data_IF_317596637968
#
_entry.id   IF_317596637968
#
_cell.length_a   1.000
_cell.length_b   1.000
_cell.length_c   1.000
_cell.angle_alpha   90.00
_cell.angle_beta   90.00
_cell.angle_gamma   90.00
#
_symmetry.space_group_name_H-M   'P 1'
#
loop_
_entity.id
_entity.type
_entity.pdbx_description
1 polymer ?
#
# COMPACT_ATOMS: atom_id res chain seq x y z
N UNK A 1 -12.01 26.25 -8.15
CA UNK A 1 -12.26 24.08 -8.54
C UNK A 1 -13.47 24.19 -8.69
N UNK A 2 -13.71 23.52 -9.77
CA UNK A 2 -15.11 22.74 -9.35
C UNK A 2 -15.25 21.80 -8.46
N UNK A 3 -17.20 21.43 -7.92
CA UNK A 3 -16.72 20.59 -6.67
C UNK A 3 -16.72 19.28 -6.66
N UNK A 4 -16.91 19.17 -8.06
CA UNK A 4 -16.87 17.35 -8.89
C UNK A 4 -15.68 17.14 -8.54
N UNK A 5 -14.65 17.85 -9.36
CA UNK A 5 -13.29 17.90 -9.69
C UNK A 5 -12.66 17.96 -7.72
N UNK A 6 -13.05 18.89 -6.67
CA UNK A 6 -12.87 19.12 -5.91
C UNK A 6 -13.00 17.62 -4.69
N UNK A 7 -14.03 17.34 -4.80
CA UNK A 7 -14.45 15.60 -3.90
C UNK A 7 -13.75 14.84 -4.06
N UNK A 8 -13.05 14.56 -5.45
CA UNK A 8 -12.19 13.67 -6.24
C UNK A 8 -11.04 14.14 -5.67
N UNK A 9 -10.43 15.19 -5.54
CA UNK A 9 -9.16 15.53 -5.03
C UNK A 9 -9.00 15.37 -3.42
N UNK A 10 -10.03 15.74 -2.73
CA UNK A 10 -10.04 15.87 -1.25
C UNK A 10 -9.88 13.88 -0.78
N UNK A 11 -11.05 12.92 -1.78
CA UNK A 11 -10.84 11.94 -1.50
C UNK A 11 -9.61 10.99 -1.79
N UNK A 12 -8.91 11.66 -2.90
CA UNK A 12 -7.58 10.91 -3.41
C UNK A 12 -6.57 11.64 -2.14
N UNK A 13 -6.50 12.96 -2.24
CA UNK A 13 -5.46 13.22 -0.77
C UNK A 13 -5.51 12.25 0.33
N UNK A 14 -7.05 12.04 0.93
CA UNK A 14 -7.48 11.52 2.46
C UNK A 14 -7.21 10.30 2.35
N UNK A 15 -7.02 9.28 0.97
CA UNK A 15 -6.64 7.92 0.63
C UNK A 15 -4.90 7.94 0.42
N UNK A 16 -4.67 8.87 -0.23
CA UNK A 16 -2.92 8.90 -0.25
C UNK A 16 -2.60 9.00 1.44
N UNK A 17 -3.07 10.12 1.95
CA UNK A 17 -2.79 10.20 3.05
C UNK A 17 -2.55 8.36 4.50
N UNK A 18 -3.79 8.27 4.30
CA UNK A 18 -4.44 6.92 5.16
C UNK A 18 -3.14 5.80 4.49
N UNK A 19 -3.09 5.66 3.26
CA UNK A 19 -2.42 3.85 2.84
C UNK A 19 -0.93 4.16 3.56
N UNK A 20 -0.42 5.49 3.75
CA UNK A 20 1.02 5.17 4.14
C UNK A 20 0.78 4.27 5.47
N UNK A 21 0.36 5.03 6.73
CA UNK A 21 -0.04 4.61 7.61
C UNK A 21 -1.11 3.52 8.18
N UNK A 22 -1.66 3.25 7.27
CA UNK A 22 -2.70 1.62 6.78
C UNK A 22 -1.38 0.88 6.56
N UNK A 23 -0.51 0.57 5.99
CA UNK A 23 0.25 -0.03 5.21
C UNK A 23 1.57 0.08 6.60
N UNK A 24 2.10 0.84 7.13
CA UNK A 24 2.54 0.59 8.76
C UNK A 24 1.91 -0.12 9.40
N UNK A 25 0.67 0.00 10.05
CA UNK A 25 0.08 -0.81 10.60
C UNK A 25 -0.06 -1.88 10.47
N UNK A 26 -0.55 -2.26 9.08
CA UNK A 26 0.02 -3.81 8.89
C UNK A 26 1.10 -4.79 9.06
N UNK A 27 2.27 -3.92 9.05
CA UNK A 27 3.44 -4.78 8.78
C UNK A 27 4.47 -4.60 10.10
N UNK A 28 4.58 -3.51 10.62
CA UNK A 28 5.14 -3.38 12.03
C UNK A 28 5.21 -3.98 12.77
N UNK A 29 4.00 -4.62 13.12
CA UNK A 29 3.66 -5.61 13.88
C UNK A 29 4.14 -7.15 13.91
N UNK A 30 4.01 -7.51 12.89
CA UNK A 30 5.13 -8.58 12.38
C UNK A 30 6.73 -8.52 12.60
N UNK A 31 7.24 -7.38 12.51
CA UNK A 31 8.49 -7.26 12.96
C UNK A 31 9.05 -7.08 14.14
N UNK A 32 7.91 -6.56 15.00
CA UNK A 32 7.58 -6.31 16.79
C UNK A 32 7.46 -7.81 17.24
N UNK A 33 6.53 -8.82 16.37
CA UNK A 33 6.48 -9.82 16.77
C UNK A 33 7.48 -10.73 16.98
N UNK A 34 8.47 -10.44 15.31
CA UNK A 34 9.58 -11.50 15.41
C UNK A 34 10.65 -10.91 16.41
N UNK A 35 10.72 -9.97 16.52
CA UNK A 35 12.10 -9.31 17.23
C UNK A 35 11.58 -9.91 18.77
N UNK A 36 10.12 -9.78 19.33
CA UNK A 36 9.86 -10.20 20.58
C UNK A 36 10.13 -11.47 20.96
N UNK A 37 9.79 -12.78 19.62
CA UNK A 37 9.81 -13.67 19.75
C UNK A 37 11.66 -14.39 20.02
N UNK A 38 12.45 -13.68 18.98
CA UNK A 38 13.63 -13.63 19.38
C UNK A 38 14.30 -13.65 20.61
N UNK A 39 13.66 -12.18 21.33
CA UNK A 39 14.12 -11.92 22.58
C UNK A 39 13.63 -12.90 23.54
N UNK A 40 12.86 -14.03 23.57
CA UNK A 40 11.88 -15.12 24.06
C UNK A 40 12.48 -16.32 24.57
N UNK A 41 13.01 -16.49 22.74
CA UNK A 41 14.41 -17.79 22.72
C UNK A 41 15.56 -17.50 22.87
N UNK A 42 16.14 -16.22 23.12
CA UNK A 42 17.55 -16.50 23.21
C UNK A 42 17.81 -15.43 24.51
N UNK A 43 16.58 -14.61 25.19
CA UNK A 43 17.04 -14.07 26.48
C UNK A 43 17.88 -12.34 25.97
N UNK A 44 18.33 -12.41 24.81
CA UNK A 44 18.87 -10.79 24.21
C UNK A 44 18.38 -10.07 24.24
N UNK A 45 18.65 -8.68 25.65
CA UNK A 45 18.43 -7.91 25.69
C UNK A 45 18.10 -6.96 24.18
N UNK A 46 19.22 -7.07 23.29
CA UNK A 46 18.74 -5.71 22.16
C UNK A 46 17.37 -6.44 21.63
N UNK A 47 16.74 -7.29 21.47
CA UNK A 47 15.46 -7.54 20.81
C UNK A 47 14.52 -6.94 21.91
N UNK A 48 14.33 -7.14 22.97
CA UNK A 48 13.16 -6.33 23.60
C UNK A 48 13.25 -5.23 23.79
N UNK A 49 14.35 -4.77 23.51
CA UNK A 49 14.74 -3.05 23.53
C UNK A 49 13.96 -2.70 21.82
N UNK A 50 14.34 -3.55 20.81
CA UNK A 50 14.01 -3.30 19.78
C UNK A 50 12.71 -3.11 19.39
N UNK A 51 11.42 -4.48 19.82
CA UNK A 51 10.70 -4.41 20.02
C UNK A 51 9.93 -3.20 21.16
N UNK A 52 10.33 -2.72 22.14
CA UNK A 52 9.90 -1.78 22.99
C UNK A 52 10.32 -0.11 22.20
N UNK A 53 11.08 -0.02 21.23
CA UNK A 53 11.55 1.08 20.59
C UNK A 53 10.57 1.27 19.40
N UNK A 54 10.08 -0.06 18.80
CA UNK A 54 9.38 -0.10 17.41
C UNK A 54 7.87 0.36 18.09
N UNK A 55 7.70 -0.37 18.86
CA UNK A 55 6.28 -0.21 19.94
C UNK A 55 5.79 1.46 19.94
N UNK A 56 6.41 1.76 20.26
CA UNK A 56 6.42 3.31 20.45
C UNK A 56 6.40 4.51 19.31
N UNK A 57 6.74 4.14 18.42
CA UNK A 57 6.74 4.46 16.68
C UNK A 57 5.50 4.43 16.38
N UNK A 58 5.05 3.05 16.42
CA UNK A 58 3.54 2.23 15.95
C UNK A 58 2.36 3.01 16.71
N UNK A 59 3.03 3.10 17.95
CA UNK A 59 1.39 3.50 18.40
C UNK A 59 1.33 5.50 17.88
N UNK A 60 2.14 6.25 17.59
CA UNK A 60 2.05 7.70 16.56
C UNK A 60 1.21 6.89 15.74
N UNK A 61 2.16 6.12 14.79
CA UNK A 61 1.17 5.63 13.35
C UNK A 61 0.16 5.27 13.64
N UNK A 62 -0.21 4.26 14.28
CA UNK A 62 -0.94 3.57 14.50
C UNK A 62 -2.27 5.28 15.10
N UNK A 63 -2.02 5.70 15.59
CA UNK A 63 -3.20 6.98 16.20
C UNK A 63 -3.30 7.50 15.20
N UNK A 64 -2.36 8.18 13.78
CA UNK A 64 -2.60 8.79 12.82
C UNK A 64 -3.39 8.45 11.69
N UNK A 65 -3.18 6.48 11.26
CA UNK A 65 -4.03 5.79 10.86
C UNK A 65 -5.00 5.87 10.96
N UNK A 66 -5.35 5.62 12.39
CA UNK A 66 -7.14 5.73 12.78
C UNK A 66 -7.85 6.92 12.68
N UNK A 67 -7.15 7.82 13.03
CA UNK A 67 -7.73 9.19 12.72
C UNK A 67 -8.08 9.51 10.91
N UNK A 68 -7.34 9.36 10.43
CA UNK A 68 -7.16 9.61 8.99
C UNK A 68 -8.02 8.22 8.18
N UNK A 69 -8.61 6.91 8.50
CA UNK A 69 -9.52 6.38 8.72
C UNK A 69 -10.90 6.42 8.80
N UNK A 70 -10.98 7.28 9.80
CA UNK A 70 -12.89 8.09 10.45
C UNK A 70 -12.41 8.41 9.44
N UNK A 71 -12.08 9.99 9.21
CA UNK A 71 -12.02 10.73 7.96
C UNK A 71 -12.55 10.10 6.72
N UNK A 72 -11.68 8.79 6.44
CA UNK A 72 -12.42 8.46 4.99
C UNK A 72 -13.92 7.54 5.44
N UNK A 73 -14.00 7.30 6.52
CA UNK A 73 -15.26 6.52 6.67
C UNK A 73 -16.73 7.77 6.61
N UNK A 74 -16.45 8.89 6.85
CA UNK A 74 -17.31 10.20 6.92
C UNK A 74 -17.40 10.78 5.37
N UNK A 75 -16.25 10.56 5.28
CA UNK A 75 -16.05 10.63 3.63
C UNK A 75 -16.72 10.38 2.50
N UNK A 76 -16.65 8.49 2.18
CA UNK A 76 -17.54 8.33 1.38
C UNK A 76 -19.02 8.37 1.83
N UNK A 77 -19.71 8.54 2.93
CA UNK A 77 -21.14 9.22 2.85
C UNK A 77 -21.34 10.83 2.65
N UNK A 78 -20.32 11.81 3.14
CA UNK A 78 -20.33 12.68 2.66
C UNK A 78 -20.47 13.55 1.37
N UNK A 79 -18.93 13.00 0.22
CA UNK A 79 -18.71 12.99 -0.63
C UNK A 79 -19.28 12.70 -1.44
N UNK A 80 -19.61 11.16 -1.59
CA UNK A 80 -20.41 10.02 -2.33
C UNK A 80 -21.72 9.40 -1.80
N UNK A 81 -22.76 10.56 -1.32
CA UNK A 81 -23.71 9.94 -0.90
C UNK A 81 -24.60 8.53 -1.56
N UNK A 82 -24.73 9.10 -2.98
CA UNK A 82 -25.69 7.96 -4.27
C UNK A 82 -24.81 6.90 -4.35
N UNK A 83 -23.30 6.69 -4.12
CA UNK A 83 -23.04 6.02 -3.99
C UNK A 83 -22.91 4.98 -2.83
N UNK A 84 -23.06 5.56 -1.80
CA UNK A 84 -23.26 4.56 -0.59
C UNK A 84 -24.65 4.09 -0.23
N UNK A 85 -25.97 5.13 -0.93
CA UNK A 85 -27.26 4.83 -0.41
C UNK A 85 -27.38 3.66 -1.70
N UNK A 86 -26.51 3.28 -2.75
CA UNK A 86 -27.01 1.80 -3.81
C UNK A 86 -26.04 0.50 -2.95
N UNK A 87 -24.64 1.29 -2.89
CA UNK A 87 -23.53 0.02 -2.59
C UNK A 87 -23.67 -0.14 -0.78
N UNK A 88 -23.86 0.47 -0.19
CA UNK A 88 -24.16 0.38 1.37
C UNK A 88 -24.49 -1.41 1.83
N UNK A 89 -25.54 -1.21 1.31
CA UNK A 89 -26.35 -2.64 1.56
C UNK A 89 -25.51 -3.91 1.10
N UNK A 90 -24.73 -3.33 0.20
CA UNK A 90 -24.23 -4.84 -1.10
C UNK A 90 -22.52 -4.93 -0.29
N UNK A 91 -21.54 -3.78 -0.01
CA UNK A 91 -20.38 -4.51 0.59
C UNK A 91 -20.17 -3.67 1.87
N UNK A 92 -21.24 -3.30 2.87
CA UNK A 92 -21.71 -2.89 3.82
C UNK A 92 -21.05 -3.79 4.94
N UNK A 93 -20.70 -5.16 4.64
CA UNK A 93 -20.66 -6.20 5.79
C UNK A 93 -19.00 -6.17 5.43
N UNK A 94 -18.50 -6.38 4.71
CA UNK A 94 -16.79 -5.93 4.74
C UNK A 94 -16.27 -5.28 5.58
N UNK A 95 -17.03 -4.12 5.07
CA UNK A 95 -16.56 -2.88 5.76
C UNK A 95 -17.44 -2.84 7.78
N UNK A 96 -18.42 -3.61 8.18
CA UNK A 96 -18.94 -4.27 9.44
C UNK A 96 -17.18 -5.17 9.74
N UNK A 97 -16.95 -6.04 8.81
CA UNK A 97 -16.16 -7.11 9.24
C UNK A 97 -14.59 -6.19 9.67
N UNK A 98 -13.95 -5.43 9.04
CA UNK A 98 -12.74 -4.64 9.15
C UNK A 98 -12.75 -3.70 10.33
N UNK A 99 -13.86 -2.88 10.61
CA UNK A 99 -14.50 -2.46 11.95
C UNK A 99 -14.29 -3.19 13.14
N UNK A 100 -14.77 -4.58 13.11
CA UNK A 100 -14.72 -5.48 13.53
C UNK A 100 -12.80 -5.64 13.84
N UNK A 101 -12.17 -6.11 13.02
CA UNK A 101 -10.84 -6.21 12.78
C UNK A 101 -9.72 -5.34 13.15
N UNK A 102 -10.03 -4.38 13.40
CA UNK A 102 -9.71 -2.96 13.71
C UNK A 102 -9.91 -3.04 15.30
N UNK A 103 -10.90 -3.41 15.73
CA UNK A 103 -11.24 -3.10 17.25
C UNK A 103 -10.68 -4.27 17.41
N UNK A 104 -10.56 -5.62 17.57
CA UNK A 104 -9.63 -6.75 17.60
C UNK A 104 -8.32 -6.16 18.17
N UNK A 105 -7.53 -5.32 16.84
CA UNK A 105 -6.13 -4.73 16.93
C UNK A 105 -6.08 -3.96 18.28
N UNK A 106 -7.04 -2.63 17.95
CA UNK A 106 -6.56 -1.36 18.88
C UNK A 106 -6.80 -2.27 20.27
N UNK A 107 -7.44 -3.18 20.83
CA UNK A 107 -7.52 -4.10 21.99
C UNK A 107 -6.35 -4.74 22.98
N UNK A 108 -5.68 -5.47 21.15
CA UNK A 108 -4.76 -6.12 21.17
C UNK A 108 -3.08 -5.40 21.44
N UNK A 109 -3.87 -4.30 20.50
CA UNK A 109 -2.39 -3.08 20.59
C UNK A 109 -2.38 -2.78 22.14
N UNK A 110 -3.24 -2.25 22.84
CA UNK A 110 -3.70 -1.94 24.08
C UNK A 110 -2.90 -2.77 25.06
N UNK A 111 -2.96 -4.06 25.05
CA UNK A 111 -2.56 -5.32 26.43
C UNK A 111 -1.21 -4.87 25.68
N UNK A 112 -0.68 -4.88 24.45
CA UNK A 112 0.63 -5.21 23.97
C UNK A 112 1.61 -4.08 24.47
N UNK A 113 1.15 -2.42 24.31
CA UNK A 113 2.05 -2.20 24.57
C UNK A 113 1.93 -2.04 26.33
N UNK A 114 0.96 -1.80 27.04
CA UNK A 114 0.86 -1.52 28.38
C UNK A 114 1.03 -3.25 29.29
N UNK A 115 1.35 -4.10 28.53
CA UNK A 115 1.22 -5.36 29.13
C UNK A 115 2.88 -5.95 29.92
N UNK A 116 3.53 -4.77 29.45
CA UNK A 116 5.29 -5.21 29.82
C UNK A 116 5.53 -5.60 31.32
N UNK A 117 5.50 -6.69 31.43
CA UNK A 117 5.83 -6.91 33.55
C UNK A 117 4.52 -7.24 34.02
N UNK A 118 3.46 -7.02 32.89
CA UNK A 118 2.08 -7.35 33.87
C UNK A 118 1.15 -8.62 33.47
N UNK A 119 1.69 -8.82 32.08
CA UNK A 119 1.33 -10.23 31.59
C UNK A 119 1.78 -11.69 31.53
N UNK A 120 1.65 -12.41 31.29
CA UNK A 120 2.68 -13.59 31.02
C UNK A 120 3.45 -13.68 29.73
N UNK A 121 4.75 -13.62 29.66
CA UNK A 121 5.64 -13.14 28.37
C UNK A 121 5.31 -13.57 27.03
N UNK A 122 4.71 -14.90 26.63
CA UNK A 122 4.23 -15.46 25.87
C UNK A 122 2.82 -14.86 25.56
N UNK A 123 1.99 -14.71 26.39
CA UNK A 123 0.42 -14.41 26.20
C UNK A 123 1.10 -12.54 25.92
N UNK A 124 1.78 -12.05 26.50
CA UNK A 124 2.07 -10.72 25.85
C UNK A 124 2.89 -10.82 24.14
N UNK A 125 3.75 -11.55 24.12
CA UNK A 125 3.90 -12.00 22.67
C UNK A 125 2.96 -12.28 21.89
N UNK A 126 2.07 -13.09 22.19
CA UNK A 126 0.61 -13.61 21.03
C UNK A 126 -0.30 -11.98 21.13
N UNK A 127 -0.46 -11.13 22.29
CA UNK A 127 -1.06 -10.00 21.18
C UNK A 127 -0.53 -9.60 20.28
N UNK A 128 1.05 -9.15 20.68
CA UNK A 128 2.03 -8.38 19.34
C UNK A 128 1.59 -9.43 18.18
N UNK A 129 0.85 -10.55 18.14
CA UNK A 129 0.92 -11.46 16.87
C UNK A 129 -0.69 -10.85 16.08
N UNK A 130 -1.43 -10.59 17.04
CA UNK A 130 -2.98 -10.58 16.99
C UNK A 130 -2.99 -9.42 16.17
N UNK A 131 -2.52 -8.19 16.72
CA UNK A 131 -2.78 -6.90 15.98
C UNK A 131 -1.67 -7.09 15.07
N UNK A 132 -0.72 -8.10 14.52
CA UNK A 132 -0.78 -7.67 12.83
C UNK A 132 -1.29 -8.55 11.90
N UNK A 133 -2.20 -9.70 12.59
CA UNK A 133 -2.71 -10.60 11.92
C UNK A 133 -4.19 -9.57 11.59
N UNK A 134 -4.80 -8.93 12.59
CA UNK A 134 -5.96 -8.41 12.82
C UNK A 134 -5.89 -7.41 11.86
N UNK A 135 -4.46 -5.94 11.68
CA UNK A 135 -4.27 -5.34 10.55
C UNK A 135 -4.17 -5.33 8.74
N UNK A 136 -3.32 -6.88 9.13
CA UNK A 136 -3.25 -7.64 8.00
C UNK A 136 -5.03 -8.00 6.94
N UNK A 137 -6.18 -8.41 8.37
CA UNK A 137 -7.18 -9.05 7.66
C UNK A 137 -7.93 -7.38 7.90
N UNK A 138 -7.81 -6.80 8.21
CA UNK A 138 -8.20 -5.34 7.81
C UNK A 138 -8.10 -4.50 6.36
N UNK A 139 -6.52 -4.53 6.00
CA UNK A 139 -6.73 -4.10 5.21
C UNK A 139 -7.13 -5.40 3.94
N UNK A 140 -7.29 -6.99 3.77
CA UNK A 140 -7.71 -7.52 2.82
C UNK A 140 -9.21 -7.38 2.87
N UNK A 141 -9.78 -6.59 4.15
CA UNK A 141 -11.07 -6.71 4.12
C UNK A 141 -11.85 -5.44 3.32
N UNK A 142 -11.10 -4.34 3.79
CA UNK A 142 -10.90 -2.83 2.82
C UNK A 142 -10.45 -2.79 1.31
N UNK A 143 -9.89 -4.24 0.68
CA UNK A 143 -9.16 -3.86 -0.57
C UNK A 143 -10.52 -5.27 -1.33
N UNK A 144 -11.02 -5.60 -0.32
CA UNK A 144 -12.25 -6.85 -1.01
C UNK A 144 -13.79 -5.59 -1.27
N UNK A 145 -13.37 -4.21 -0.89
CA UNK A 145 -14.72 -3.60 -0.96
C UNK A 145 -14.30 -2.61 -2.48
N UNK A 146 -12.84 -2.06 -2.79
CA UNK A 146 -12.46 -1.44 -3.76
C UNK A 146 -12.19 -2.75 -4.95
N UNK A 147 -11.86 -3.84 -4.53
CA UNK A 147 -11.91 -5.02 -5.32
C UNK A 147 -13.49 -5.32 -6.22
N UNK A 148 -14.42 -5.24 -5.12
CA UNK A 148 -15.99 -4.53 -5.60
C UNK A 148 -16.40 -3.86 -6.70
N UNK A 149 -15.51 -2.58 -5.85
CA UNK A 149 -15.75 -1.60 -7.44
C UNK A 149 -15.29 -1.74 -8.69
N UNK A 150 -14.19 -2.47 -8.21
CA UNK A 150 -13.71 -2.87 -9.34
C UNK A 150 -14.29 -4.23 -10.56
N UNK A 151 -15.10 -4.82 -9.69
CA UNK A 151 -15.74 -6.07 -10.34
C UNK A 151 -16.77 -6.52 -9.23
N UNK A 152 -17.54 -5.66 -9.92
CA UNK A 152 -19.00 -5.82 -9.37
C UNK A 152 -19.90 -6.68 -9.17
N UNK A 153 -20.25 -7.81 -8.52
CA UNK A 153 -21.23 -8.72 -7.63
C UNK A 153 -21.96 -8.93 -7.03
N UNK A 154 -22.32 -9.94 -6.91
CA UNK A 154 -23.69 -10.15 -5.52
C UNK A 154 -24.32 -9.06 -5.68
N UNK A 155 -25.09 -8.57 -6.61
CA UNK A 155 -26.94 -8.23 -7.09
C UNK A 155 -27.00 -7.76 -8.32
N UNK A 156 -28.50 -7.80 -8.75
CA UNK A 156 -29.12 -8.00 -9.90
C UNK A 156 -29.21 -6.18 -9.99
N UNK A 157 -28.56 -6.09 -11.35
CA UNK A 157 -29.12 -4.43 -11.61
C UNK A 157 -30.31 -4.53 -12.58
N UNK A 158 -31.30 -4.08 -12.42
CA UNK A 158 -32.20 -4.27 -13.20
C UNK A 158 -33.44 -2.68 -13.51
N UNK A 159 -33.57 -2.20 -14.37
CA UNK A 159 -34.23 -0.89 -14.15
C UNK A 159 -33.58 0.13 -13.15
N UNK A 160 -32.52 0.59 -13.66
CA UNK A 160 -31.51 1.07 -12.37
C UNK A 160 -31.44 0.82 -10.87
N UNK A 161 -31.82 -0.43 -10.74
CA UNK A 161 -32.39 -1.09 -9.16
C UNK A 161 -31.45 -1.69 -9.16
N UNK A 162 -30.97 -1.71 -7.64
CA UNK A 162 -30.12 -2.68 -7.29
C UNK A 162 -30.62 -3.50 -6.40
N UNK A 163 -30.66 -5.46 -6.72
CA UNK A 163 -31.81 -6.64 -5.89
C UNK A 163 -31.33 -7.66 -5.94
N UNK A 164 -31.84 -8.41 -4.68
CA UNK A 164 -31.44 -9.64 -4.43
C UNK A 164 -29.82 -9.56 -4.58
N UNK A 165 -29.21 -8.89 -3.56
CA UNK A 165 -27.94 -8.65 -2.83
C UNK A 165 -27.58 -9.38 -2.06
N UNK A 166 -26.04 -9.94 -2.58
CA UNK A 166 -25.38 -11.01 -1.30
C UNK A 166 -24.11 -10.48 -1.05
N UNK A 167 -23.77 -10.29 -0.06
CA UNK A 167 -22.43 -9.60 0.50
C UNK A 167 -21.61 -10.46 0.69
N UNK A 168 -21.92 -11.93 0.47
CA UNK A 168 -21.20 -12.94 0.66
C UNK A 168 -20.00 -12.90 -0.89
N UNK A 169 -21.17 -12.85 -1.82
CA UNK A 169 -20.71 -12.98 -3.09
C UNK A 169 -19.65 -11.68 -3.68
N UNK A 170 -20.41 -10.31 -2.90
CA UNK A 170 -19.70 -8.96 -2.91
C UNK A 170 -18.12 -8.95 -2.60
N UNK A 171 -18.57 -9.30 -1.41
CA UNK A 171 -17.18 -10.00 -0.71
C UNK A 171 -15.56 -10.40 -1.43
N UNK A 172 -16.31 -12.13 -2.12
CA UNK A 172 -15.58 -12.87 -2.28
C UNK A 172 -15.79 -12.38 -4.44
N UNK A 173 -16.07 -11.59 -4.74
CA UNK A 173 -15.50 -11.05 -6.16
C UNK A 173 -14.58 -11.68 -6.88
N UNK A 174 -14.11 -11.81 -8.09
CA UNK A 174 -13.44 -11.71 -8.95
C UNK A 174 -12.07 -11.46 -8.78
N UNK A 175 -11.86 -10.19 -8.32
CA UNK A 175 -10.88 -9.03 -8.19
C UNK A 175 -10.42 -9.23 -6.75
N UNK A 176 -11.27 -9.95 -5.89
CA UNK A 176 -10.74 -9.78 -4.26
C UNK A 176 -9.53 -10.11 -4.33
N UNK A 177 -8.83 -11.60 -4.97
CA UNK A 177 -7.99 -12.68 -4.23
C UNK A 177 -6.40 -11.83 -5.09
N UNK A 178 -6.67 -11.40 -6.58
CA UNK A 178 -5.65 -10.75 -7.02
C UNK A 178 -4.85 -9.42 -6.41
N UNK A 179 -5.94 -8.44 -6.05
CA UNK A 179 -5.65 -7.38 -5.53
C UNK A 179 -5.52 -7.65 -3.66
N UNK A 180 -6.00 -7.70 -3.08
CA UNK A 180 -5.69 -8.55 -1.77
C UNK A 180 -4.38 -9.08 -1.54
N UNK A 181 -3.82 -10.10 -2.14
CA UNK A 181 -2.46 -10.76 -2.59
C UNK A 181 -1.63 -9.45 -2.83
N UNK A 182 -1.88 -8.57 -4.21
CA UNK A 182 -0.60 -7.71 -4.49
C UNK A 182 -1.06 -6.62 -3.73
N UNK A 183 -1.74 -5.91 -2.78
CA UNK A 183 -1.70 -4.83 -2.03
C UNK A 183 -0.98 -5.20 -0.47
N UNK A 184 -1.32 -6.79 -0.26
CA UNK A 184 -0.69 -7.35 1.31
C UNK A 184 0.73 -7.13 0.68
N UNK A 185 1.65 -7.71 -0.54
CA UNK A 185 2.65 -7.77 -0.58
C UNK A 185 3.24 -6.05 -0.99
N UNK A 186 2.43 -5.43 -1.34
CA UNK A 186 3.40 -4.07 -1.43
C UNK A 186 3.22 -3.40 0.07
N UNK A 187 2.50 -3.57 1.10
CA UNK A 187 2.17 -2.85 2.04
C UNK A 187 3.72 -4.03 2.98
N UNK A 188 3.93 -5.11 2.50
CA UNK A 188 5.54 -5.50 3.36
C UNK A 188 6.87 -5.00 2.73
N UNK A 189 6.84 -4.81 1.25
CA UNK A 189 7.67 -4.34 0.70
C UNK A 189 8.06 -2.74 0.43
N UNK A 190 6.28 -2.17 0.92
CA UNK A 190 7.08 -0.26 1.04
C UNK A 190 7.54 -0.11 2.58
N UNK A 191 6.80 -0.82 3.45
CA UNK A 191 7.17 -0.56 4.71
C UNK A 191 8.23 -1.19 5.57
N UNK A 192 8.85 -2.45 4.78
CA UNK A 192 9.85 -3.28 4.66
C UNK A 192 11.19 -2.47 4.72
N UNK A 193 11.10 -2.26 3.03
CA UNK A 193 11.98 -0.98 2.54
C UNK A 193 12.13 0.04 3.61
N UNK A 194 11.08 0.60 3.83
CA UNK A 194 11.18 2.44 5.03
C UNK A 194 12.45 1.74 6.00
N UNK A 195 11.79 0.89 6.55
CA UNK A 195 12.10 0.57 8.22
C UNK A 195 13.77 0.11 7.92
N UNK A 196 14.04 -1.09 7.16
CA UNK A 196 15.66 -1.64 6.49
C UNK A 196 16.22 -0.39 6.55
N UNK A 197 16.00 0.64 5.38
CA UNK A 197 16.86 1.33 5.03
C UNK A 197 16.81 2.90 6.31
N UNK A 198 16.06 2.65 6.88
CA UNK A 198 16.18 3.92 8.18
C UNK A 198 17.37 3.51 8.74
N UNK A 199 17.38 2.27 9.35
CA UNK A 199 18.06 1.24 9.99
C UNK A 199 19.30 1.46 9.41
N UNK A 200 19.65 0.97 8.02
CA UNK A 200 20.66 1.24 6.99
C UNK A 200 21.33 2.51 7.18
N UNK A 201 20.88 3.61 7.33
CA UNK A 201 21.04 4.67 7.71
C UNK A 201 21.99 5.16 8.91
N UNK A 202 21.20 4.56 10.08
CA UNK A 202 21.72 4.28 10.81
C UNK A 202 23.05 3.95 11.26
N UNK A 203 22.89 2.31 10.39
CA UNK A 203 23.93 1.62 10.57
C UNK A 203 25.78 2.13 9.93
N UNK A 204 25.29 3.44 8.81
CA UNK A 204 26.23 4.10 7.67
C UNK A 204 26.71 4.88 9.31
N UNK A 205 26.13 5.14 9.90
CA UNK A 205 26.64 6.44 11.07
C UNK A 205 27.36 5.39 12.16
N UNK A 206 26.76 4.57 12.70
CA UNK A 206 28.25 3.66 13.75
C UNK A 206 27.14 2.13 12.82
N UNK A 207 28.57 1.86 12.43
CA UNK A 207 28.69 0.39 12.48
C UNK A 207 28.97 -0.55 13.16
N UNK A 208 29.15 -0.31 14.35
CA UNK A 208 28.68 -1.21 15.55
C UNK A 208 27.64 -1.69 16.27
N UNK A 209 26.22 -0.72 15.87
CA UNK A 209 24.93 -0.74 16.53
C UNK A 209 24.52 -2.05 16.17
N UNK A 210 24.31 -2.98 17.74
CA UNK A 210 24.06 -4.65 17.05
C UNK A 210 22.78 -4.68 16.89
N UNK A 211 21.65 -3.05 17.74
CA UNK A 211 20.30 -3.05 17.55
C UNK A 211 19.62 -2.70 16.09
N UNK A 212 20.89 -1.45 15.69
CA UNK A 212 20.11 -1.17 13.98
C UNK A 212 20.38 -2.64 12.93
N UNK A 213 21.91 -3.22 13.38
CA UNK A 213 22.07 -4.43 12.63
C UNK A 213 21.13 -5.74 12.41
N UNK A 214 19.95 -5.70 13.80
CA UNK A 214 19.35 -6.89 14.11
C UNK A 214 18.00 -5.97 13.04
N UNK A 215 17.52 -5.53 13.75
CA UNK A 215 16.39 -3.99 13.18
C UNK A 215 16.20 -4.45 11.27
N UNK A 216 18.01 -3.82 10.76
CA UNK A 216 17.86 -3.84 9.83
C UNK A 216 17.68 -4.99 9.06
N UNK A 217 18.27 -6.52 9.54
CA UNK A 217 17.94 -8.11 9.10
C UNK A 217 16.32 -8.46 9.38
N UNK A 218 15.99 -7.28 10.07
CA UNK A 218 14.47 -8.68 10.62
C UNK A 218 13.59 -7.87 9.28
N UNK A 219 13.71 -6.34 8.78
CA UNK A 219 13.19 -5.82 8.19
C UNK A 219 12.99 -6.28 6.62
N UNK A 220 14.62 -6.21 6.16
CA UNK A 220 15.00 -6.57 4.94
C UNK A 220 14.65 -7.49 4.64
N UNK A 221 15.00 -8.67 5.34
CA UNK A 221 13.81 -10.16 5.02
C UNK A 221 12.49 -10.61 4.79
N UNK A 222 11.31 -9.78 5.44
CA UNK A 222 10.23 -9.40 4.82
C UNK A 222 10.38 -8.25 3.74
N UNK A 223 10.84 -7.56 3.62
CA UNK A 223 11.40 -6.24 2.40
C UNK A 223 11.43 -7.34 0.81
N UNK A 224 12.65 -7.83 0.92
CA UNK A 224 13.32 -8.55 -0.13
C UNK A 224 12.26 -9.70 -0.16
N UNK A 225 11.64 -10.31 0.84
CA UNK A 225 10.63 -11.62 -0.05
C UNK A 225 8.94 -10.81 -0.54
N UNK A 226 8.92 -10.25 0.10
CA UNK A 226 7.41 -9.18 -0.92
C UNK A 226 8.04 -8.90 -1.87
N UNK A 227 9.02 -8.10 -1.95
CA UNK A 227 9.76 -7.69 -3.50
C UNK A 227 9.61 -8.62 -4.43
N UNK A 228 9.86 -10.10 -4.47
CA UNK A 228 10.65 -10.94 -5.05
C UNK A 228 9.63 -11.93 -5.77
N UNK A 229 7.70 -11.44 -4.91
CA UNK A 229 6.76 -12.19 -4.75
C UNK A 229 5.51 -11.11 -5.26
N UNK A 230 6.32 -9.88 -5.83
CA UNK A 230 5.41 -8.73 -5.85
C UNK A 230 5.18 -8.65 -7.77
N UNK A 231 6.01 -9.32 -8.73
CA UNK A 231 6.14 -9.10 -10.14
C UNK A 231 4.82 -10.53 -9.77
N UNK A 232 5.40 -11.71 -9.24
CA UNK A 232 4.24 -12.45 -9.18
C UNK A 232 2.95 -12.52 -9.66
N UNK A 233 2.64 -11.63 -8.60
CA UNK A 233 0.96 -11.25 -7.80
C UNK A 233 0.96 -9.91 -8.61
N UNK A 234 1.52 -9.11 -9.55
CA UNK A 234 1.32 -8.19 -10.62
C UNK A 234 1.19 -8.67 -11.75
N UNK A 235 1.49 -9.87 -12.21
CA UNK A 235 1.35 -10.68 -13.32
C UNK A 235 -0.11 -11.48 -13.77
N UNK A 236 -0.25 -11.67 -12.68
CA UNK A 236 -1.91 -12.17 -12.01
C UNK A 236 -2.90 -10.94 -12.05
N UNK A 237 -2.89 -10.26 -11.68
CA UNK A 237 -3.29 -8.68 -11.25
C UNK A 237 -3.77 -8.23 -12.82
N UNK A 238 -2.33 -8.19 -13.70
CA UNK A 238 -2.63 -7.96 -14.88
C UNK A 238 -3.51 -8.62 -15.78
N UNK A 239 -3.03 -9.85 -15.99
CA UNK A 239 -3.96 -10.86 -16.81
C UNK A 239 -5.28 -10.35 -16.31
N UNK A 240 -5.84 -9.98 -15.10
CA UNK A 240 -7.13 -10.07 -14.89
C UNK A 240 -7.50 -9.12 -14.96
N UNK A 241 -7.00 -7.80 -15.19
CA UNK A 241 -7.03 -6.68 -15.80
C UNK A 241 -7.21 -6.70 -16.65
N UNK A 242 -6.76 -7.34 -17.97
CA UNK A 242 -6.87 -7.52 -19.32
C UNK A 242 -8.19 -8.30 -19.84
N UNK A 243 -8.55 -9.07 -18.61
CA UNK A 243 -9.68 -9.71 -19.03
C UNK A 243 -10.90 -8.69 -18.64
N UNK A 244 -11.02 -8.64 -17.58
CA UNK A 244 -12.33 -7.77 -16.77
C UNK A 244 -11.93 -6.12 -16.85
N UNK A 245 -11.25 -5.66 -17.42
CA UNK A 245 -11.68 -3.88 -17.77
C UNK A 245 -10.69 -3.33 -18.71
N UNK A 246 -10.41 -4.12 -19.32
CA UNK A 246 -9.63 -3.59 -21.18
C UNK A 246 -8.93 -2.09 -21.11
N UNK A 247 -10.33 -1.25 -21.10
CA UNK A 247 -9.67 0.01 -21.09
C UNK A 247 -8.56 0.52 -20.05
N UNK A 248 -8.65 -0.28 -18.63
CA UNK A 248 -7.79 -0.16 -17.85
C UNK A 248 -6.22 -0.30 -18.17
N UNK A 249 -6.44 -1.63 -18.57
CA UNK A 249 -4.78 -1.88 -19.39
C UNK A 249 -4.68 -1.32 -20.46
N UNK A 250 -5.56 -1.19 -21.44
CA UNK A 250 -5.00 0.19 -22.57
C UNK A 250 -4.54 1.48 -22.10
N UNK A 251 -5.21 1.70 -21.53
CA UNK A 251 -4.87 3.06 -20.48
C UNK A 251 -3.26 3.09 -20.10
N UNK A 252 -3.19 1.79 -18.96
CA UNK A 252 -1.63 1.53 -18.44
C UNK A 252 -0.68 1.80 -19.10
N UNK A 253 -1.03 0.91 -20.38
CA UNK A 253 0.05 0.47 -21.87
C UNK A 253 -0.01 1.80 -22.68
N UNK A 254 -1.04 2.89 -22.75
CA UNK A 254 -1.06 3.36 -23.45
C UNK A 254 -1.89 3.08 -24.87
N UNK A 255 -2.16 2.11 -25.11
CA UNK A 255 -2.52 1.15 -26.16
C UNK A 255 -3.81 2.22 -26.86
N UNK A 256 -3.58 2.81 -27.62
CA UNK A 256 -4.54 3.55 -28.92
C UNK A 256 -5.35 2.58 -29.55
N UNK A 257 -4.44 1.77 -30.30
CA UNK A 257 -4.85 1.05 -31.42
C UNK A 257 -5.16 -0.56 -30.72
N UNK A 258 -6.14 -0.92 -31.40
CA UNK A 258 -6.05 -3.08 -30.95
C UNK A 258 -5.25 -3.63 -31.82
N UNK A 259 -4.61 -4.68 -31.18
CA UNK A 259 -3.17 -5.06 -32.01
C UNK A 259 -2.99 -6.11 -31.73
N UNK A 260 -2.14 -7.41 -32.57
CA UNK A 260 -2.23 -8.52 -32.32
C UNK A 260 -0.99 -8.21 -32.21
N UNK A 261 -0.06 -9.39 -31.37
CA UNK A 261 1.70 -9.10 -31.04
C UNK A 261 1.84 -7.81 -30.36
N UNK A 262 0.51 -7.08 -29.25
CA UNK A 262 0.88 -5.66 -29.23
C UNK A 262 2.16 -5.91 -28.36
N UNK A 263 3.41 -4.94 -28.44
CA UNK A 263 4.50 -4.91 -27.67
C UNK A 263 3.97 -3.92 -26.15
N UNK A 264 5.01 -4.00 -25.49
CA UNK A 264 5.25 -3.71 -24.22
C UNK A 264 5.77 -2.69 -24.07
N UNK A 265 5.02 -1.15 -23.95
CA UNK A 265 5.98 0.16 -23.61
C UNK A 265 6.72 0.42 -22.49
N UNK A 266 7.56 0.58 -22.42
CA UNK A 266 8.29 1.18 -21.34
C UNK A 266 8.92 3.12 -21.96
N UNK A 267 8.51 3.21 -20.80
CA UNK A 267 8.53 5.27 -21.04
C UNK A 267 7.52 5.54 -21.69
N UNK A 268 7.65 6.71 -22.74
CA UNK A 268 6.77 7.32 -23.48
C UNK A 268 5.89 8.05 -22.51
N UNK A 269 5.76 9.06 -24.03
CA UNK A 269 4.51 10.30 -23.88
C UNK A 269 3.56 9.91 -24.43
N UNK A 270 1.99 9.65 -24.02
CA UNK A 270 0.99 9.60 -24.89
C UNK A 270 0.48 10.92 -24.58
N UNK A 271 0.08 10.86 -26.05
CA UNK A 271 -0.39 11.90 -26.59
C UNK A 271 -2.15 11.74 -27.54
N UNK A 272 -3.57 11.81 -26.17
CA UNK A 272 -4.66 11.40 -26.29
C UNK A 272 -4.84 12.18 -28.17
N UNK A 273 -5.08 13.26 -28.40
CA UNK A 273 -4.97 14.00 -29.35
C UNK A 273 -4.57 13.28 -30.78
N UNK A 274 -3.61 12.95 -30.65
CA UNK A 274 -2.95 12.08 -32.25
C UNK A 274 -3.04 10.60 -32.28
N UNK A 275 -3.75 10.03 -30.59
CA UNK A 275 -3.52 9.16 -30.68
C UNK A 275 -2.33 7.51 -30.78
N UNK A 276 -1.02 8.70 -30.48
CA UNK A 276 0.53 8.06 -30.68
C UNK A 276 0.87 8.30 -28.92
N UNK A 277 1.95 7.50 -28.58
CA UNK A 277 3.05 7.85 -27.87
C UNK A 277 4.29 7.99 -28.46
N UNK A 278 4.96 8.99 -27.77
CA UNK A 278 6.07 9.30 -28.14
C UNK A 278 6.99 9.07 -27.04
N UNK A 279 8.17 8.71 -27.52
CA UNK A 279 9.67 8.86 -26.39
C UNK A 279 9.34 7.51 -26.00
N UNK A 280 9.33 6.35 -26.68
CA UNK A 280 8.70 5.03 -25.94
C UNK A 280 10.18 4.39 -26.58
N UNK A 281 10.39 3.22 -25.71
CA UNK A 281 10.94 2.17 -25.80
C UNK A 281 9.81 0.77 -25.91
N UNK A 282 9.98 0.42 -27.04
CA UNK A 282 8.61 -0.85 -27.34
C UNK A 282 9.68 -2.62 -26.95
N UNK A 283 8.81 -3.46 -26.60
CA UNK A 283 9.18 -4.67 -26.67
C UNK A 283 7.56 -5.57 -27.57
N UNK A 284 8.50 -6.00 -28.61
CA UNK A 284 7.42 -6.71 -29.50
C UNK A 284 6.91 -7.99 -29.15
N UNK A 285 5.38 -8.24 -28.87
CA UNK A 285 4.53 -8.87 -28.75
C UNK A 285 4.73 -9.34 -26.75
N UNK A 286 5.40 -8.79 -25.87
CA UNK A 286 4.94 -8.91 -24.61
C UNK A 286 4.28 -8.61 -24.16
N UNK A 287 3.40 -7.60 -24.22
CA UNK A 287 2.40 -7.09 -24.06
C UNK A 287 1.06 -8.45 -24.10
N UNK A 288 0.82 -8.65 -25.17
CA UNK A 288 -0.07 -10.11 -25.72
C UNK A 288 0.41 -11.19 -25.05
N UNK A 289 1.76 -11.43 -24.40
CA UNK A 289 2.39 -12.77 -23.75
C UNK A 289 1.87 -12.39 -22.32
N UNK A 290 1.96 -11.22 -22.19
CA UNK A 290 1.69 -10.60 -20.24
C UNK A 290 0.32 -10.63 -20.54
N UNK A 291 -0.51 -10.18 -21.36
CA UNK A 291 -2.17 -10.18 -20.80
C UNK A 291 -2.88 -11.23 -21.06
N UNK A 292 -2.50 -12.29 -21.95
CA UNK A 292 -3.39 -13.63 -22.49
C UNK A 292 -2.16 -14.55 -22.31
N UNK A 293 -1.03 -14.61 -22.23
CA UNK A 293 -0.19 -16.05 -22.26
C UNK A 293 0.43 -16.12 -23.66
N UNK A 294 0.05 -15.46 -24.29
CA UNK A 294 -0.05 -15.97 -26.22
C UNK A 294 0.37 -14.54 -26.61
N UNK A 295 2.19 -14.57 -27.60
CA UNK A 295 2.43 -13.68 -28.16
C UNK A 295 2.02 -13.17 -29.08
N UNK A 296 0.74 -13.50 -29.95
CA UNK A 296 0.35 -13.33 -30.80
C UNK A 296 -1.60 -13.04 -30.57
N UNK A 297 -1.74 -12.99 -29.43
CA UNK A 297 -3.11 -12.57 -28.94
C UNK A 297 -3.45 -11.13 -29.48
N UNK A 298 -4.51 -10.99 -29.37
CA UNK A 298 -5.27 -9.70 -29.52
C UNK A 298 -5.04 -8.82 -28.60
N UNK A 299 -4.86 -7.83 -28.18
CA UNK A 299 -4.72 -6.80 -27.21
C UNK A 299 -5.34 -5.31 -27.53
N UNK A 300 -6.71 -5.55 -27.06
CA UNK A 300 -7.94 -4.59 -26.87
C UNK A 300 -7.34 -3.18 -26.68
N UNK A 301 -7.07 -2.02 -27.62
CA UNK A 301 -7.13 -0.99 -27.57
C UNK A 301 -8.12 -0.20 -27.50
N UNK A 302 -7.72 1.76 -27.10
CA UNK A 302 -8.43 2.40 -26.69
C UNK A 302 -9.85 2.52 -27.72
N UNK A 303 -9.38 2.29 -29.28
CA UNK A 303 -10.13 2.13 -30.26
C UNK A 303 -11.12 1.74 -30.63
N UNK A 304 -11.05 0.37 -29.49
CA UNK A 304 -12.68 -0.41 -29.35
C UNK A 304 -13.45 0.26 -28.00
N UNK A 305 -13.09 1.11 -27.05
CA UNK A 305 -13.92 1.64 -26.07
C UNK A 305 -14.06 3.29 -26.14
N UNK A 306 -15.68 3.44 -25.96
CA UNK A 306 -16.24 4.79 -26.28
C UNK A 306 -15.91 5.64 -25.58
N UNK A 307 -15.28 6.49 -26.23
CA UNK A 307 -14.29 7.64 -25.58
C UNK A 307 -15.37 8.35 -23.99
N UNK A 308 -16.54 8.23 -23.53
CA UNK A 308 -16.87 8.34 -22.22
C UNK A 308 -16.47 7.36 -21.30
N UNK A 309 -15.76 5.56 -22.05
CA UNK A 309 -15.78 5.26 -21.13
C UNK A 309 -14.01 4.95 -20.54
N UNK A 310 -13.46 5.87 -21.27
CA UNK A 310 -11.64 5.72 -21.23
C UNK A 310 -11.20 6.37 -20.15
N UNK A 311 -10.95 5.49 -19.19
CA UNK A 311 -9.95 6.55 -17.96
C UNK A 311 -8.77 7.25 -18.82
N UNK A 312 -8.09 8.94 -17.73
CA UNK A 312 -7.05 9.46 -18.13
C UNK A 312 -5.87 8.65 -18.65
N UNK A 313 -5.74 8.60 -19.58
CA UNK A 313 -4.65 7.54 -19.97
C UNK A 313 -2.98 7.99 -19.76
N UNK A 314 -2.73 8.93 -19.43
CA UNK A 314 -1.45 9.87 -19.17
C UNK A 314 -1.45 9.49 -18.06
N UNK A 315 -2.13 10.05 -16.82
CA UNK A 315 -2.06 9.61 -15.30
C UNK A 315 -2.38 8.35 -14.99
N UNK A 316 -2.95 7.28 -16.23
CA UNK A 316 -2.74 6.10 -15.89
C UNK A 316 -1.47 5.66 -16.20
N UNK A 317 -0.86 5.33 -17.39
CA UNK A 317 0.38 5.17 -17.62
C UNK A 317 1.57 5.51 -16.97
N UNK A 318 1.50 6.79 -16.59
CA UNK A 318 2.94 7.35 -15.89
C UNK A 318 2.77 6.76 -14.61
N UNK A 319 1.67 6.37 -14.03
CA UNK A 319 1.83 5.52 -12.55
C UNK A 319 1.96 4.47 -12.66
N UNK A 320 1.64 3.73 -13.64
CA UNK A 320 2.22 2.29 -14.00
C UNK A 320 3.62 2.30 -14.28
N UNK A 321 4.16 2.94 -15.24
CA UNK A 321 5.44 3.17 -15.30
C UNK A 321 6.60 3.07 -13.97
N UNK A 322 5.87 3.99 -13.18
CA UNK A 322 5.80 4.20 -11.86
C UNK A 322 6.37 3.06 -11.08
N UNK A 323 4.97 2.83 -10.89
CA UNK A 323 5.13 1.66 -10.28
C UNK A 323 6.08 0.52 -10.91
N UNK A 324 5.98 -0.54 -11.73
CA UNK A 324 6.79 -1.30 -12.32
C UNK A 324 7.98 -1.21 -12.47
N UNK A 325 8.36 0.46 -12.69
CA UNK A 325 9.67 0.89 -12.63
C UNK A 325 10.75 0.60 -11.37
N UNK A 326 9.89 1.04 -10.28
CA UNK A 326 10.61 0.83 -8.69
C UNK A 326 10.14 -0.40 -8.43
N UNK A 327 9.22 -0.95 -8.32
CA UNK A 327 9.13 -2.44 -7.97
C UNK A 327 9.81 -3.76 -8.56
N UNK A 328 10.43 -3.10 -9.95
CA UNK A 328 12.03 -4.13 -10.60
C UNK A 328 12.54 -3.61 -9.95
N UNK A 329 13.44 -2.54 -9.43
CA UNK A 329 14.59 -1.94 -9.00
C UNK A 329 14.23 -2.61 -7.03
N UNK A 330 13.16 -2.56 -6.88
CA UNK A 330 12.91 -2.88 -5.20
C UNK A 330 13.24 -4.59 -5.20
N UNK A 331 12.98 -5.17 -6.39
CA UNK A 331 12.88 -6.62 -6.84
C UNK A 331 14.55 -7.01 -6.86
N UNK A 332 15.28 -6.21 -7.35
CA UNK A 332 16.61 -6.22 -8.15
C UNK A 332 17.86 -5.72 -6.68
N UNK A 333 17.01 -4.78 -6.02
CA UNK A 333 18.22 -4.96 -4.29
C UNK A 333 17.81 -6.32 -3.76
N UNK A 334 16.84 -6.69 -4.07
CA UNK A 334 15.83 -7.61 -2.77
C UNK A 334 17.01 -9.29 -3.44
N UNK A 335 17.09 -9.21 -4.77
CA UNK A 335 17.72 -10.65 -5.01
C UNK A 335 19.58 -10.57 -4.81
N UNK A 336 19.87 -9.01 -5.10
CA UNK A 336 21.45 -8.31 -4.40
C UNK A 336 21.29 -8.96 -2.89
N UNK A 337 20.48 -8.59 -1.77
CA UNK A 337 19.91 -9.38 -0.47
C UNK A 337 20.29 -10.44 -0.49
N UNK A 338 19.84 -11.26 -1.41
CA UNK A 338 19.81 -12.98 -1.47
C UNK A 338 20.91 -13.15 -1.66
N UNK A 339 21.48 -12.69 -2.76
CA UNK A 339 23.11 -13.00 -2.95
C UNK A 339 23.93 -12.66 -2.00
N UNK A 340 23.87 -11.50 -1.35
CA UNK A 340 24.52 -11.26 -0.49
C UNK A 340 24.72 -12.37 0.80
N UNK A 341 23.28 -12.68 1.38
CA UNK A 341 23.21 -13.53 2.20
C UNK A 341 23.80 -15.07 2.13
N UNK A 342 23.12 -15.82 0.98
CA UNK A 342 23.75 -16.88 0.56
C UNK A 342 25.52 -17.26 0.04
N UNK A 343 26.16 -15.89 -0.67
CA UNK A 343 27.31 -16.25 -1.18
C UNK A 343 28.44 -15.05 -0.57
N UNK A 344 27.92 -13.89 -0.09
CA UNK A 344 28.36 -12.73 0.12
C UNK A 344 28.32 -12.13 1.41
N UNK A 345 28.22 -12.75 2.70
CA UNK A 345 27.79 -12.25 3.80
C UNK A 345 28.51 -10.29 4.63
N UNK A 346 29.92 -10.72 3.60
CA UNK A 346 30.58 -9.56 3.85
C UNK A 346 30.29 -8.17 3.14
N UNK A 347 29.05 -8.53 1.87
CA UNK A 347 28.90 -7.14 1.77
C UNK A 347 27.42 -6.48 2.22
N UNK A 348 26.36 -7.30 3.04
CA UNK A 348 25.93 -6.64 4.24
C UNK A 348 26.49 -5.52 5.00
N UNK A 349 28.06 -5.42 5.24
CA UNK A 349 28.60 -4.62 6.06
C UNK A 349 29.02 -3.68 5.55
N UNK A 350 28.96 -3.47 3.95
CA UNK A 350 29.73 -2.41 3.08
C UNK A 350 28.76 -1.43 2.80
N UNK A 351 29.41 -0.23 2.91
CA UNK A 351 28.57 1.35 2.91
C UNK A 351 27.58 1.10 1.28
N UNK A 352 28.30 0.75 0.14
CA UNK A 352 27.16 0.72 -0.98
C UNK A 352 26.18 -0.17 -0.97
N UNK A 353 26.53 -1.19 -0.11
CA UNK A 353 24.84 -2.22 0.14
C UNK A 353 24.05 -1.54 1.08
N UNK A 354 24.67 -1.26 2.23
CA UNK A 354 23.90 -0.20 2.89
C UNK A 354 22.90 1.07 2.13
N UNK A 355 23.97 1.83 1.36
CA UNK A 355 23.16 3.06 0.78
C UNK A 355 21.55 2.27 -0.64
N UNK A 356 22.33 1.01 -1.00
CA UNK A 356 20.75 0.74 -1.32
C UNK A 356 19.23 0.64 -0.85
N UNK A 357 19.70 0.33 0.48
CA UNK A 357 18.25 0.06 1.05
C UNK A 357 17.97 1.68 1.80
N UNK A 358 18.76 2.70 1.93
CA UNK A 358 18.70 3.90 2.16
C UNK A 358 17.71 4.45 1.06
N UNK A 359 18.54 4.71 -0.34
CA UNK A 359 17.85 4.89 -1.51
C UNK A 359 16.70 4.18 -1.64
N UNK A 360 16.51 2.89 -1.40
CA UNK A 360 14.68 2.73 -1.16
C UNK A 360 13.65 2.62 -0.20
N UNK A 361 14.26 4.35 0.88
CA UNK A 361 13.49 4.31 1.69
C UNK A 361 12.26 4.87 0.76
N UNK A 362 12.08 5.81 0.48
CA UNK A 362 10.80 6.41 -0.29
C UNK A 362 9.96 5.44 -1.24
N UNK A 363 10.90 5.04 -2.11
CA UNK A 363 10.63 4.50 -3.45
C UNK A 363 9.46 3.46 -3.10
N UNK A 364 9.33 2.67 -1.82
CA UNK A 364 8.20 1.75 -1.70
C UNK A 364 6.89 2.07 -1.52
N UNK A 365 6.30 3.23 -0.66
CA UNK A 365 5.53 4.06 -0.77
C UNK A 365 5.41 5.23 -1.93
N UNK A 366 6.42 5.49 -2.63
CA UNK A 366 6.10 5.84 -4.37
C UNK A 366 5.47 5.02 -5.14
N UNK A 367 5.65 3.65 -4.96
CA UNK A 367 5.04 2.78 -6.32
C UNK A 367 4.01 2.62 -5.47
N UNK A 368 3.57 1.84 -4.43
CA UNK A 368 2.26 2.00 -3.43
C UNK A 368 1.38 3.34 -4.14
N UNK A 369 1.58 4.14 -3.29
CA UNK A 369 0.68 5.33 -4.14
C UNK A 369 0.35 5.33 -5.42
N UNK A 370 1.34 4.92 -6.43
CA UNK A 370 1.38 4.88 -8.03
C UNK A 370 0.93 3.72 -8.49
N UNK A 371 0.84 2.58 -7.34
CA UNK A 371 -0.17 1.45 -7.75
C UNK A 371 -1.70 1.36 -7.53
N UNK A 372 -2.02 2.20 -6.45
CA UNK A 372 -2.88 2.96 -6.11
C UNK A 372 -3.61 4.01 -6.96
N UNK A 373 -2.80 4.81 -7.79
CA UNK A 373 -3.31 5.51 -8.58
C UNK A 373 -3.70 4.55 -10.01
N UNK A 374 -2.83 3.96 -10.47
CA UNK A 374 -2.73 2.84 -11.46
C UNK A 374 -4.77 2.51 -11.34
N UNK A 375 -5.14 1.68 -10.24
CA UNK A 375 -6.08 0.80 -9.53
C UNK A 375 -7.19 2.06 -9.83
N UNK A 376 -7.33 3.30 -9.48
CA UNK A 376 -8.14 4.14 -9.24
C UNK A 376 -8.68 5.07 -9.88
N UNK A 377 -7.45 5.65 -10.29
CA UNK A 377 -7.68 6.63 -12.01
C UNK A 377 -8.33 5.53 -13.18
N UNK A 378 -7.46 4.58 -13.27
CA UNK A 378 -7.67 3.69 -14.33
C UNK A 378 -9.28 3.31 -14.48
N UNK A 379 -9.72 3.48 -12.74
CA UNK A 379 -11.50 3.25 -13.31
C UNK A 379 -12.26 3.85 -14.09
N UNK A 380 -11.32 5.22 -13.30
CA UNK A 380 -12.65 6.16 -14.09
C UNK A 380 -13.26 6.46 -15.55
N UNK A 381 -14.15 6.33 -16.02
CA UNK A 381 -14.72 7.31 -15.09
C UNK A 381 -16.29 6.55 -14.10
N UNK A 382 -15.93 5.32 -14.00
CA UNK A 382 -16.52 4.88 -13.17
C UNK A 382 -16.56 4.55 -11.44
N UNK A 383 -17.14 4.89 -10.44
CA UNK A 383 -16.88 4.55 -9.50
C UNK A 383 -17.83 2.94 -8.77
N UNK A 384 -18.59 2.37 -9.70
CA UNK A 384 -19.20 0.74 -9.47
C UNK A 384 -18.67 0.88 -10.88
N UNK A 385 -17.66 -0.31 -11.50
CA UNK A 385 -17.26 -0.38 -13.00
C UNK A 385 -18.72 -1.04 -13.74
N UNK A 386 -18.95 -0.56 -14.81
CA UNK A 386 -20.06 -0.19 -15.71
C UNK A 386 -21.30 -0.31 -15.24
N UNK A 387 -21.72 0.15 -14.24
CA UNK A 387 -22.32 0.14 -13.21
C UNK A 387 -23.29 1.46 -12.93
N UNK A 388 -21.67 2.57 -12.10
CA UNK A 388 -22.65 3.60 -12.17
C UNK A 388 -21.05 4.99 -12.08
N UNK A 389 -21.40 5.70 -12.53
CA UNK A 389 -20.46 6.68 -12.77
C UNK A 389 -20.14 7.53 -11.47
N UNK A 390 -18.75 7.93 -11.67
CA UNK A 390 -18.39 9.11 -10.60
C UNK A 390 -19.14 10.55 -10.36
N UNK A 391 -19.22 10.91 -11.57
CA UNK A 391 -20.04 12.30 -11.87
C UNK A 391 -21.59 12.01 -11.01
N UNK A 392 -22.00 10.83 -11.38
CA UNK A 392 -23.89 10.74 -10.71
C UNK A 392 -23.66 10.38 -9.03
N UNK A 393 -22.48 10.02 -8.64
CA UNK A 393 -22.57 9.61 -6.95
C UNK A 393 -22.16 10.96 -5.87
N UNK A 394 -21.46 11.93 -7.01
CA UNK A 394 -20.85 13.55 -6.17
C UNK A 394 -22.13 13.80 -5.25
N UNK A 395 -21.91 14.33 -4.44
CA UNK A 395 -22.82 15.15 -3.43
C UNK A 395 -23.04 16.15 -4.19
N UNK A 396 -24.45 17.13 -4.34
CA UNK A 396 -25.08 17.73 -4.61
C UNK A 396 -24.27 19.42 -3.77
N UNK A 397 -23.79 19.10 -2.77
CA UNK A 397 -23.38 20.52 -1.72
C UNK A 397 -22.24 21.07 -2.19
N UNK A 398 -22.60 22.75 -2.40
CA UNK A 398 -21.42 23.60 -3.33
C UNK A 398 -20.34 23.94 -2.27
N UNK A 399 -19.45 24.56 -2.94
CA UNK A 399 -18.16 24.63 -2.06
C UNK A 399 -17.34 23.72 -1.27
N UNK A 400 -17.12 22.42 -2.01
CA UNK A 400 -15.92 21.58 -1.68
C UNK A 400 -14.94 22.28 -1.60
N UNK A 401 -14.30 22.54 -2.45
CA UNK A 401 -13.23 23.17 -2.28
C UNK A 401 -12.77 23.68 -1.08
N UNK A 402 -13.41 24.34 -0.30
CA UNK A 402 -13.36 25.21 0.71
C UNK A 402 -12.89 23.69 1.95
N UNK A 403 -13.77 22.87 1.62
CA UNK A 403 -13.33 21.28 2.37
C UNK A 403 -12.25 20.52 1.97
N UNK A 404 -11.63 21.04 1.12
CA UNK A 404 -10.37 20.13 0.36
C UNK A 404 -9.26 20.97 0.85
N UNK A 405 -9.71 22.46 1.09
CA UNK A 405 -8.36 23.01 1.07
C UNK A 405 -8.17 22.77 3.00
N UNK A 406 -8.93 22.86 3.58
CA UNK A 406 -8.91 23.06 5.32
C UNK A 406 -8.46 21.11 4.84
N UNK A 407 -8.94 20.17 4.98
CA UNK A 407 -8.28 18.84 4.77
C UNK A 407 -7.04 18.82 4.45
N UNK A 408 -6.50 19.34 3.33
CA UNK A 408 -5.02 19.37 3.18
C UNK A 408 -4.17 20.34 4.19
N UNK A 409 -4.79 21.52 4.61
CA UNK A 409 -4.47 21.79 6.00
C UNK A 409 -3.59 21.15 7.04
N UNK A 410 -4.75 20.57 7.35
CA UNK A 410 -5.12 19.48 8.30
C UNK A 410 -3.72 17.96 7.70
N UNK A 411 -4.47 17.25 6.86
CA UNK A 411 -3.40 16.89 7.17
C UNK A 411 -1.32 17.07 6.58
N UNK A 412 -1.27 18.47 6.15
CA UNK A 412 0.13 18.57 6.35
C UNK A 412 0.18 19.10 7.64
N UNK A 413 -0.63 19.37 8.30
CA UNK A 413 -0.16 19.99 9.88
C UNK A 413 0.17 18.10 10.49
N UNK A 414 -0.71 17.26 10.44
CA UNK A 414 -0.69 15.91 11.09
C UNK A 414 0.77 15.01 10.32
N UNK A 415 1.32 15.57 8.96
CA UNK A 415 2.43 15.38 8.63
C UNK A 415 3.63 15.59 9.21
N UNK A 416 3.74 17.09 9.71
CA UNK A 416 4.77 17.59 10.36
C UNK A 416 4.86 17.45 11.61
N UNK A 417 3.52 16.95 12.35
CA UNK A 417 3.90 16.73 13.75
C UNK A 417 4.53 15.28 13.93
N UNK A 418 3.98 13.83 12.99
CA UNK A 418 4.37 12.85 13.08
C UNK A 418 5.75 13.16 12.20
N UNK A 419 6.26 13.50 11.63
CA UNK A 419 7.54 13.84 11.39
C UNK A 419 8.65 14.44 12.28
N UNK A 420 7.98 15.39 13.17
CA UNK A 420 8.89 16.01 14.29
C UNK A 420 8.37 14.64 15.83
N UNK A 421 7.55 14.05 15.92
CA UNK A 421 7.36 13.18 17.09
C UNK A 421 8.27 12.23 16.65
N UNK A 422 8.45 11.54 15.52
CA UNK A 422 8.96 10.46 14.78
C UNK A 422 10.58 10.63 15.06
N UNK A 423 10.96 11.42 14.80
CA UNK A 423 12.51 12.59 15.03
C UNK A 423 12.91 12.09 16.41
N UNK A 424 12.20 13.13 17.04
CA UNK A 424 12.43 12.83 18.85
C UNK A 424 12.16 11.42 18.84
N UNK A 425 11.96 10.64 18.56
CA UNK A 425 11.59 9.15 18.94
C UNK A 425 12.87 8.74 18.43
N UNK A 426 13.56 8.65 17.25
CA UNK A 426 14.86 8.32 16.81
C UNK A 426 15.93 8.88 17.39
N UNK A 427 16.15 10.25 17.92
CA UNK A 427 16.94 10.76 18.83
C UNK A 427 17.51 10.40 20.01
N UNK A 428 16.14 9.81 20.54
CA UNK A 428 15.83 8.97 22.14
C UNK A 428 16.08 7.63 22.12
N UNK A 429 16.34 6.89 20.49
CA UNK A 429 16.77 5.72 21.07
C UNK A 429 17.93 5.32 21.46
N UNK A 430 19.14 5.67 21.12
CA UNK A 430 20.56 5.77 21.67
C UNK A 430 20.12 5.75 22.94
N UNK A 431 19.36 6.73 23.45
CA UNK A 431 19.52 7.41 25.15
C UNK A 431 18.64 6.30 25.85
N UNK A 432 17.64 5.75 25.53
CA UNK A 432 16.83 4.72 26.00
C UNK A 432 16.88 3.12 25.97
N UNK A 433 17.78 3.11 25.29
CA UNK A 433 17.95 1.35 24.75
C UNK A 433 19.63 1.51 23.96
N UNK A 434 20.52 1.99 24.49
CA UNK A 434 21.44 1.26 24.05
C UNK A 434 22.30 0.87 25.75
N UNK A 435 22.14 -0.26 25.57
CA UNK A 435 22.81 -1.35 26.30
C UNK A 435 24.33 -1.16 26.28
N UNK A 436 25.07 -0.39 26.88
CA UNK A 436 26.49 -0.08 26.60
C UNK A 436 26.92 1.08 26.86
N UNK A 437 26.21 2.13 27.72
CA UNK A 437 26.83 3.84 27.92
C UNK A 437 27.02 3.72 29.68
N UNK A 438 26.39 2.48 30.84
CA UNK A 438 26.86 2.31 31.99
C UNK A 438 28.02 2.84 32.45
N UNK A 439 29.21 3.07 31.71
CA UNK A 439 30.39 3.79 32.18
C UNK A 439 30.55 5.36 32.02
N UNK A 440 29.45 5.88 31.55
CA UNK A 440 29.31 7.47 31.33
C UNK A 440 28.61 8.41 32.22
N UNK A 441 27.92 7.59 33.16
CA UNK A 441 27.18 8.05 34.74
C UNK A 441 28.30 7.95 35.68
N UNK A 442 29.97 7.66 35.67
CA UNK A 442 30.53 7.82 36.67
C UNK A 442 31.34 9.19 36.34
N UNK A 443 31.31 9.85 36.02
CA UNK A 443 33.26 11.17 36.35
C UNK A 443 31.54 12.38 35.83
N UNK A 444 31.84 13.21 36.82
CA UNK A 444 31.91 14.93 37.28
C UNK A 444 30.05 14.62 37.33
#
# INVERSE_FOLDING_TARGET
MDDFLAARSQMALSLGFHIIYACIGMVMPFFMAVSHYKWLRTGRPVYKDLTKAWSKGVAIFFATGAVSGTVLSFELGLLWPEFMKHAGPIFGMPFSLEGTAFFIEAIALGFFLYGWEKLNRWFHWFTGLVVGFSGLASGILVVAANAWMNSPAGFDFVDGKYLNVDPVAAMFNKAWFSQALHMSLAAFASTGFAVAGVHALMLLRNRQSEFHAKAFRIAAVFACIAALLQPLSGDLSAKDVAQRQPAKLAAMEALYRTERSAPLIIGGIPDDKTGQVHAKIEIPGLLSYMAHGEWQAEVTGLDKIAPADRPPVAVTHYAFQIMVGIGTLLMIISLVYFIALARKRSWLEKSWFLKLFVFAIPLGYIALEAGWVVTEVGRQPWIIYGVMRTADAVTPMPGIAWSFYLFSAIYLSLSLIVIFLLYRQIKMVPVLYSSGSSDLKKTH
#
